data_IF_501967101043
#
_entry.id   IF_501967101043
#
_cell.length_a   1.000
_cell.length_b   1.000
_cell.length_c   1.000
_cell.angle_alpha   90.00
_cell.angle_beta   90.00
_cell.angle_gamma   90.00
#
_symmetry.space_group_name_H-M   'P 1'
#
loop_
_entity.id
_entity.type
_entity.pdbx_description
1 polymer ?
#
# COMPACT_ATOMS: atom_id res chain seq x y z
N UNK A 1 -16.28 -10.22 8.60
CA UNK A 1 -16.40 -8.39 7.88
C UNK A 1 -15.07 -7.77 7.91
N UNK A 2 -14.90 -7.49 6.96
CA UNK A 2 -14.01 -6.44 6.52
C UNK A 2 -13.35 -5.05 7.64
N UNK A 3 -11.99 -5.35 7.77
CA UNK A 3 -12.03 -4.44 8.88
C UNK A 3 -11.45 -3.22 8.23
N UNK A 4 -11.54 -2.90 6.90
CA UNK A 4 -10.16 -2.09 6.01
C UNK A 4 -10.88 -1.11 5.22
N UNK A 5 -11.73 -1.25 4.44
CA UNK A 5 -11.97 -0.74 3.06
C UNK A 5 -13.71 -0.29 3.12
N UNK A 6 -13.96 0.75 2.56
CA UNK A 6 -15.49 0.77 2.91
C UNK A 6 -16.27 0.96 1.80
N UNK A 7 -15.94 -0.46 0.76
CA UNK A 7 -16.82 -0.28 -0.86
C UNK A 7 -15.98 -2.24 -0.85
N UNK A 8 -15.40 -2.75 -0.10
CA UNK A 8 -14.38 -4.10 -0.84
C UNK A 8 -15.86 -4.78 -0.75
N UNK A 9 -15.18 -5.99 -1.85
CA UNK A 9 -16.37 -7.15 -1.67
C UNK A 9 -16.11 -7.65 -0.26
N UNK A 10 -17.67 -8.75 -0.15
CA UNK A 10 -17.39 -9.02 1.15
C UNK A 10 -16.93 -10.00 0.88
N UNK A 11 -16.70 -11.26 0.97
CA UNK A 11 -16.71 -13.14 0.83
C UNK A 11 -15.34 -13.26 1.52
N UNK A 12 -15.37 -14.96 1.10
CA UNK A 12 -13.85 -15.52 0.67
C UNK A 12 -13.69 -15.90 -0.70
N UNK A 13 -12.56 -15.32 -1.22
CA UNK A 13 -11.88 -15.47 -2.61
C UNK A 13 -12.13 -16.80 -2.69
N UNK A 14 -12.58 -17.43 -3.27
CA UNK A 14 -12.56 -18.61 -4.33
C UNK A 14 -11.30 -19.04 -5.06
N UNK A 15 -11.02 -17.63 -5.01
CA UNK A 15 -9.59 -18.29 -6.15
C UNK A 15 -8.70 -17.24 -6.07
N UNK A 16 -7.36 -17.92 -6.10
CA UNK A 16 -6.29 -16.91 -6.16
C UNK A 16 -6.02 -15.95 -6.61
N UNK A 17 -6.42 -15.49 -7.57
CA UNK A 17 -6.37 -14.36 -8.61
C UNK A 17 -7.29 -13.04 -7.92
N UNK A 18 -8.20 -13.72 -6.61
CA UNK A 18 -8.57 -12.39 -5.83
C UNK A 18 -8.27 -12.34 -5.09
N UNK A 19 -7.44 -12.81 -4.07
CA UNK A 19 -6.43 -12.84 -3.27
C UNK A 19 -5.58 -11.10 -4.30
N UNK A 20 -4.82 -12.06 -4.96
CA UNK A 20 -3.99 -10.97 -6.19
C UNK A 20 -4.67 -9.41 -6.10
N UNK A 21 -6.15 -9.36 -6.15
CA UNK A 21 -6.97 -8.32 -6.09
C UNK A 21 -7.06 -7.38 -4.92
N UNK A 22 -7.18 -8.44 -3.74
CA UNK A 22 -7.21 -7.87 -2.99
C UNK A 22 -5.71 -7.44 -2.46
N UNK A 23 -4.65 -7.69 -2.24
CA UNK A 23 -3.18 -6.88 -2.33
C UNK A 23 -3.43 -5.88 -2.73
N UNK A 24 -3.79 -5.86 -4.38
CA UNK A 24 -3.99 -4.82 -4.74
C UNK A 24 -4.06 -3.57 -4.91
N UNK A 25 -6.06 -3.99 -4.04
CA UNK A 25 -6.67 -2.77 -3.25
C UNK A 25 -5.75 -2.68 -1.85
N UNK A 26 -5.10 -3.32 -1.04
CA UNK A 26 -4.69 -2.67 0.25
C UNK A 26 -3.39 -1.92 -0.38
N UNK A 27 -2.49 -1.96 -1.23
CA UNK A 27 -1.35 -1.66 -2.17
C UNK A 27 -1.92 -0.45 -2.33
N UNK A 28 -3.19 0.13 -3.23
CA UNK A 28 -3.96 1.36 -3.40
C UNK A 28 -4.11 1.82 -2.17
N UNK A 29 -4.42 1.44 -1.19
CA UNK A 29 -4.66 2.66 -0.03
C UNK A 29 -3.59 3.02 0.81
N UNK A 30 -2.92 1.64 0.86
CA UNK A 30 -1.02 2.17 1.45
C UNK A 30 -0.58 3.62 0.52
N UNK A 31 -0.68 3.78 -0.59
CA UNK A 31 -0.19 4.70 -1.40
C UNK A 31 -1.12 5.83 -1.64
N UNK A 32 -2.17 5.57 -0.87
CA UNK A 32 -3.00 6.78 -1.33
C UNK A 32 -2.90 7.34 0.25
N UNK A 33 -2.83 7.00 1.27
CA UNK A 33 -2.56 7.56 2.85
C UNK A 33 -1.52 7.94 2.89
N UNK A 34 -0.23 7.41 2.26
CA UNK A 34 1.18 8.07 2.60
C UNK A 34 1.06 9.31 1.48
N UNK A 35 0.58 9.13 0.31
CA UNK A 35 0.32 10.61 -0.76
C UNK A 35 -0.10 11.85 -0.12
N UNK A 36 -1.23 11.53 0.61
CA UNK A 36 -2.49 12.41 1.42
C UNK A 36 -1.26 12.83 3.10
N UNK A 37 -0.61 12.18 3.19
CA UNK A 37 0.24 12.47 4.72
C UNK A 37 1.17 13.41 4.00
N UNK A 38 1.94 13.19 3.16
CA UNK A 38 3.43 14.00 2.25
C UNK A 38 2.62 14.91 1.90
N UNK A 39 1.43 15.42 1.43
CA UNK A 39 0.65 16.48 1.14
C UNK A 39 0.39 17.33 2.31
N UNK A 40 0.14 16.85 3.54
CA UNK A 40 -0.82 16.91 4.48
C UNK A 40 0.86 17.46 5.58
N UNK A 41 1.95 17.07 5.09
CA UNK A 41 3.03 17.65 6.60
C UNK A 41 3.98 18.53 5.92
N UNK A 42 4.42 19.52 6.64
CA UNK A 42 5.77 19.96 6.24
C UNK A 42 7.45 19.38 7.10
N UNK A 43 7.33 18.59 7.51
CA UNK A 43 8.51 17.63 8.27
C UNK A 43 9.23 17.10 7.34
N UNK A 44 10.20 17.79 6.46
CA UNK A 44 11.04 16.98 5.65
C UNK A 44 11.70 15.41 5.60
N UNK A 45 12.04 15.03 7.00
CA UNK A 45 12.42 13.80 7.02
C UNK A 45 11.25 12.90 7.13
N UNK A 46 10.13 13.36 7.21
CA UNK A 46 9.03 12.20 7.93
C UNK A 46 8.56 11.98 6.20
N UNK A 47 8.58 12.99 5.66
CA UNK A 47 7.89 13.17 4.01
C UNK A 47 8.91 12.33 3.40
N UNK A 48 10.43 12.32 3.71
CA UNK A 48 11.39 11.59 3.00
C UNK A 48 11.03 9.88 3.29
N UNK A 49 10.91 9.97 4.63
CA UNK A 49 10.25 8.56 4.71
C UNK A 49 8.89 7.77 4.25
N UNK A 50 8.17 9.13 4.59
CA UNK A 50 6.64 8.20 3.67
C UNK A 50 6.86 8.48 2.27
N UNK A 51 7.89 9.00 1.55
CA UNK A 51 7.86 8.76 0.05
C UNK A 51 8.57 7.50 0.00
N UNK A 52 9.44 7.47 0.26
CA UNK A 52 10.43 6.16 0.81
C UNK A 52 9.38 4.71 0.17
N UNK A 53 8.89 4.60 1.12
CA UNK A 53 8.04 3.08 1.86
C UNK A 53 6.43 3.86 0.12
N UNK A 54 6.35 4.67 0.53
CA UNK A 54 4.90 4.88 -0.92
C UNK A 54 5.53 4.60 -2.20
N UNK A 55 6.74 4.53 -2.55
CA UNK A 55 7.55 3.69 -3.81
C UNK A 55 7.51 2.40 -3.51
N UNK A 56 7.54 1.87 -2.81
CA UNK A 56 7.90 0.19 -2.43
C UNK A 56 6.36 0.06 -2.59
N UNK A 57 5.51 0.58 -1.48
CA UNK A 57 4.07 0.35 -2.33
C UNK A 57 3.24 0.20 -3.80
N UNK A 58 3.74 1.05 -4.29
CA UNK A 58 3.82 1.24 -5.88
C UNK A 58 4.49 0.25 -6.59
N UNK A 59 5.28 -0.31 -6.21
CA UNK A 59 6.41 -1.40 -6.76
C UNK A 59 5.05 -2.64 -6.50
N UNK A 60 4.92 -3.08 -4.85
CA UNK A 60 4.14 -3.94 -4.57
C UNK A 60 2.76 -4.23 -5.53
N UNK A 61 2.07 -3.22 -5.22
CA UNK A 61 0.96 -3.43 -6.53
C UNK A 61 1.59 -3.59 -7.71
N UNK A 62 2.57 -3.50 -8.20
CA UNK A 62 2.95 -3.40 -9.96
C UNK A 62 3.19 -4.85 -9.78
N UNK A 63 4.04 -5.72 -8.53
CA UNK A 63 4.30 -7.24 -8.76
C UNK A 63 3.13 -7.80 -8.76
N UNK A 64 2.14 -7.01 -7.84
CA UNK A 64 0.60 -8.06 -7.85
C UNK A 64 -0.11 -7.85 -8.98
N UNK A 65 0.02 -6.90 -9.97
CA UNK A 65 -0.60 -6.56 -10.91
C UNK A 65 -0.28 -7.78 -12.52
N UNK A 66 0.96 -7.78 -12.27
CA UNK A 66 2.28 -8.55 -13.69
C UNK A 66 1.62 -10.07 -13.30
N UNK A 67 1.77 -10.19 -12.13
CA UNK A 67 1.04 -11.88 -11.22
C UNK A 67 -0.38 -11.71 -11.77
N UNK A 68 -1.36 -10.77 -11.90
CA UNK A 68 -2.62 -11.43 -12.64
C UNK A 68 -3.07 -11.42 -13.60
N UNK A 69 -2.13 -10.31 -14.17
CA UNK A 69 -1.79 -10.93 -16.13
C UNK A 69 -1.13 -11.91 -16.29
N UNK A 70 -0.48 -12.61 -15.43
CA UNK A 70 0.19 -13.90 -16.16
C UNK A 70 -1.18 -14.92 -15.63
N UNK A 71 -1.59 -14.63 -15.06
CA UNK A 71 -2.87 -16.16 -14.50
C UNK A 71 -4.14 -15.53 -14.72
N UNK A 72 -4.50 -14.14 -15.09
CA UNK A 72 -5.91 -13.88 -15.52
C UNK A 72 -5.79 -13.67 -17.04
N UNK A 73 -6.17 -14.70 -18.23
CA UNK A 73 -5.64 -14.20 -19.35
C UNK A 73 -6.88 -13.28 -19.87
N UNK A 74 -8.24 -13.17 -19.16
CA UNK A 74 -9.07 -12.08 -19.44
C UNK A 74 -8.27 -10.77 -19.42
N UNK A 75 -7.90 -10.55 -17.38
CA UNK A 75 -7.30 -9.44 -17.52
C UNK A 75 -5.95 -9.19 -18.60
N UNK A 76 -4.91 -9.65 -18.87
CA UNK A 76 -4.25 -9.49 -19.57
C UNK A 76 -4.86 -9.00 -21.09
N UNK A 77 -5.83 -9.61 -21.70
CA UNK A 77 -6.33 -9.40 -22.99
C UNK A 77 -6.55 -8.04 -23.28
N UNK A 78 -7.42 -7.38 -21.41
CA UNK A 78 -8.04 -5.89 -21.94
C UNK A 78 -6.72 -5.32 -21.64
N UNK A 79 -5.64 -5.34 -20.86
CA UNK A 79 -4.64 -4.99 -20.88
C UNK A 79 -4.02 -4.72 -22.21
N UNK A 80 -3.64 -5.62 -23.19
CA UNK A 80 -3.42 -5.44 -24.77
C UNK A 80 -4.20 -4.28 -25.61
N UNK A 81 -5.81 -4.47 -25.41
CA UNK A 81 -6.62 -3.79 -25.63
C UNK A 81 -6.53 -2.67 -25.26
N UNK A 82 -6.81 -2.08 -24.10
CA UNK A 82 -6.50 -0.52 -23.66
C UNK A 82 -5.24 -0.23 -23.98
N UNK A 83 -4.24 -0.71 -23.73
CA UNK A 83 -2.67 -0.01 -24.35
C UNK A 83 -2.56 0.37 -25.77
N UNK A 84 -3.49 -0.29 -26.66
CA UNK A 84 -3.94 -0.36 -27.75
C UNK A 84 -4.23 1.20 -28.41
N UNK A 85 -5.76 1.25 -27.40
CA UNK A 85 -6.86 1.83 -27.90
C UNK A 85 -6.37 3.50 -27.53
N UNK A 86 -5.73 3.44 -25.66
CA UNK A 86 -5.93 4.38 -25.33
C UNK A 86 -4.46 5.30 -25.60
N UNK A 87 -5.09 6.76 -26.29
CA UNK A 87 -3.85 7.65 -26.68
C UNK A 87 -4.00 8.47 -25.24
N UNK A 88 -3.26 7.97 -24.53
CA UNK A 88 -2.63 9.39 -23.63
C UNK A 88 -1.42 9.98 -24.14
N UNK A 89 -1.84 11.26 -24.00
CA UNK A 89 -0.66 12.42 -24.16
C UNK A 89 0.32 12.48 -23.11
N UNK A 90 1.64 12.31 -23.42
CA UNK A 90 2.58 12.55 -23.20
C UNK A 90 3.15 14.42 -22.11
N UNK A 91 1.75 14.75 -22.50
CA UNK A 91 1.41 16.37 -21.47
C UNK A 91 0.86 15.73 -20.03
N UNK A 92 1.16 15.98 -18.87
CA UNK A 92 0.70 15.89 -17.89
C UNK A 92 -0.23 16.95 -18.00
N UNK A 93 -1.67 16.55 -17.28
CA UNK A 93 -3.12 17.10 -17.55
C UNK A 93 -2.54 18.61 -16.06
N UNK A 94 -2.91 20.02 -16.15
CA UNK A 94 -2.96 20.80 -14.87
C UNK A 94 -4.05 19.77 -14.40
N UNK A 95 -3.70 19.34 -13.05
CA UNK A 95 -4.51 19.29 -12.01
C UNK A 95 -4.93 20.77 -11.14
N UNK A 96 -6.21 20.46 -10.18
CA UNK A 96 -6.31 21.57 -8.96
C UNK A 96 -5.23 22.12 -8.25
N UNK A 97 -4.92 22.46 -8.00
CA UNK A 97 -3.64 23.25 -6.62
C UNK A 97 -4.41 22.63 -5.38
N UNK A 98 -3.43 21.68 -4.45
CA UNK A 98 -4.33 21.27 -3.46
C UNK A 98 -3.41 22.21 -2.29
N UNK A 99 -4.25 22.93 -1.51
CA UNK A 99 -4.00 23.52 -0.13
C UNK A 99 -3.97 22.71 1.03
N UNK A 100 -3.07 22.50 1.44
CA UNK A 100 -2.82 22.03 2.78
C UNK A 100 -3.29 22.15 3.88
N UNK A 101 -3.81 21.99 4.89
CA UNK A 101 -4.27 22.37 6.59
C UNK A 101 -3.03 21.95 7.39
N UNK A 102 -1.76 22.22 7.21
CA UNK A 102 -0.77 21.75 8.10
C UNK A 102 -0.92 21.37 9.70
N UNK A 103 -1.82 23.00 10.08
CA UNK A 103 -2.36 23.35 11.44
C UNK A 103 -3.44 22.48 11.75
N UNK A 104 -3.79 21.55 10.81
CA UNK A 104 -5.45 20.80 11.41
C UNK A 104 -4.38 19.35 11.64
N UNK A 105 -3.02 19.00 11.44
CA UNK A 105 -2.71 17.71 11.28
C UNK A 105 -2.42 17.11 12.57
N UNK A 106 -2.21 15.85 13.37
CA UNK A 106 -2.46 15.34 14.08
C UNK A 106 -0.88 14.24 13.55
N UNK A 107 0.17 14.84 13.53
CA UNK A 107 1.26 14.15 12.50
C UNK A 107 1.67 12.56 13.46
N UNK A 108 1.49 12.43 15.07
CA UNK A 108 2.45 11.39 15.18
C UNK A 108 0.82 10.16 15.16
N UNK A 109 -0.25 10.72 14.78
CA UNK A 109 -1.48 9.83 15.08
C UNK A 109 -1.66 9.22 13.06
N UNK A 110 -0.80 10.03 12.66
CA UNK A 110 -1.07 9.53 10.76
C UNK A 110 0.35 8.45 10.41
N UNK A 111 1.17 8.85 11.74
CA UNK A 111 2.45 7.57 11.44
C UNK A 111 1.49 6.32 12.46
N UNK A 112 0.90 6.59 13.53
CA UNK A 112 0.26 5.38 14.09
C UNK A 112 -0.57 4.97 13.12
N UNK A 113 -1.07 5.50 12.34
CA UNK A 113 -2.60 4.89 11.22
C UNK A 113 -1.46 4.12 10.68
N UNK A 114 -0.65 4.66 9.79
CA UNK A 114 0.12 4.27 8.83
C UNK A 114 0.82 2.38 9.59
N UNK A 115 1.41 2.67 10.45
CA UNK A 115 1.84 1.51 11.00
C UNK A 115 1.13 0.27 11.47
N UNK A 116 -0.47 0.79 11.89
CA UNK A 116 -1.94 -0.05 11.73
C UNK A 116 -1.69 -0.56 10.24
N UNK A 117 -1.65 0.31 9.47
CA UNK A 117 -1.90 -0.05 7.99
C UNK A 117 -1.42 -1.64 7.41
N UNK A 118 0.07 -1.57 7.84
CA UNK A 118 1.64 -2.31 7.64
C UNK A 118 1.01 -3.31 8.20
N UNK A 119 0.61 -3.11 9.33
CA UNK A 119 0.04 -4.36 10.51
C UNK A 119 -0.86 -5.50 9.54
N UNK A 120 -1.26 -4.56 8.90
CA UNK A 120 -3.11 -4.95 8.83
C UNK A 120 -2.59 -5.85 7.27
N UNK A 121 -1.59 -5.28 6.54
CA UNK A 121 -1.45 -5.92 5.27
C UNK A 121 -0.47 -7.09 5.76
N UNK A 122 0.41 -7.25 6.32
CA UNK A 122 0.65 -8.49 6.97
C UNK A 122 -0.08 -9.36 7.44
N UNK A 123 -0.74 -9.53 8.22
CA UNK A 123 -2.19 -9.94 8.53
C UNK A 123 -2.57 -10.51 7.88
N UNK A 124 -3.00 -10.08 6.24
CA UNK A 124 -3.57 -9.99 5.18
C UNK A 124 -2.72 -10.93 4.41
N UNK A 125 -1.82 -10.46 4.02
CA UNK A 125 -0.71 -11.63 2.98
C UNK A 125 -0.28 -12.73 4.25
N UNK A 126 0.00 -13.09 5.29
CA UNK A 126 -0.01 -13.95 5.47
C UNK A 126 -1.14 -14.62 5.87
N UNK A 127 -2.43 -14.74 5.74
CA UNK A 127 -3.29 -15.05 5.45
C UNK A 127 -3.37 -16.07 3.94
N UNK A 128 -3.85 -14.93 3.31
CA UNK A 128 -3.66 -15.50 1.64
C UNK A 128 -2.60 -16.34 1.16
N UNK A 129 -1.58 -15.80 1.64
CA UNK A 129 -0.14 -17.22 1.38
C UNK A 129 -0.64 -18.71 1.96
N UNK A 130 -1.37 -18.66 2.46
CA UNK A 130 -1.83 -20.38 2.97
C UNK A 130 -2.84 -20.70 2.20
N UNK A 131 -3.79 -20.15 1.33
CA UNK A 131 -4.26 -20.96 -0.17
C UNK A 131 -3.65 -20.73 -1.39
N UNK A 132 -2.60 -20.28 -1.79
CA UNK A 132 -1.95 -20.33 -2.50
C UNK A 132 -0.99 -21.39 -2.57
N UNK A 133 -1.10 -21.86 -4.18
CA UNK A 133 0.17 -23.16 -4.53
C UNK A 133 1.12 -22.53 -5.30
N UNK A 134 0.85 -21.61 -6.29
CA UNK A 134 1.58 -21.39 -7.25
C UNK A 134 2.95 -20.46 -6.56
N UNK A 135 4.16 -21.12 -7.26
CA UNK A 135 5.48 -20.85 -6.03
C UNK A 135 5.77 -19.38 -6.01
N UNK A 136 6.04 -18.77 -7.26
CA UNK A 136 5.85 -17.54 -7.84
C UNK A 136 5.22 -16.28 -6.68
N UNK A 137 3.98 -16.74 -6.81
CA UNK A 137 3.33 -15.95 -6.56
C UNK A 137 3.43 -16.15 -4.72
N UNK A 138 3.37 -17.02 -4.02
CA UNK A 138 4.06 -17.03 -2.67
C UNK A 138 5.82 -16.54 -2.73
N UNK A 139 6.35 -17.25 -3.30
CA UNK A 139 7.37 -16.04 -3.26
C UNK A 139 7.22 -14.69 -3.55
N UNK A 140 6.50 -13.67 -4.23
CA UNK A 140 5.93 -12.70 -4.52
C UNK A 140 5.56 -11.84 -3.04
N UNK A 141 4.59 -12.79 -2.63
CA UNK A 141 3.87 -12.62 -0.99
C UNK A 141 4.72 -12.49 -0.36
N UNK A 142 5.62 -13.35 0.35
CA UNK A 142 6.65 -13.62 1.42
C UNK A 142 7.79 -12.61 0.73
N UNK A 143 8.15 -11.57 -0.11
CA UNK A 143 8.59 -10.73 -0.39
C UNK A 143 8.28 -9.72 0.26
N UNK A 144 7.26 -8.77 0.03
CA UNK A 144 6.15 -8.26 0.15
C UNK A 144 5.61 -7.98 1.64
N UNK A 145 5.55 -9.27 2.38
CA UNK A 145 5.35 -9.32 3.81
C UNK A 145 6.76 -8.77 4.34
N UNK A 146 7.84 -9.46 4.09
CA UNK A 146 9.08 -9.01 4.58
C UNK A 146 9.34 -7.66 4.42
N UNK A 147 9.03 -7.01 3.33
CA UNK A 147 8.89 -5.13 3.32
C UNK A 147 8.07 -4.37 4.32
N UNK A 148 6.98 -5.10 4.30
CA UNK A 148 6.06 -4.73 5.35
C UNK A 148 6.57 -4.34 6.62
N UNK A 149 7.23 -5.41 7.13
CA UNK A 149 8.21 -5.85 8.28
C UNK A 149 8.84 -4.65 8.13
N UNK A 150 9.66 -4.18 7.15
CA UNK A 150 10.76 -3.23 7.24
C UNK A 150 9.46 -1.92 8.20
N UNK A 151 8.84 -1.47 6.55
CA UNK A 151 8.10 -0.05 6.90
C UNK A 151 7.59 -0.05 8.36
N UNK A 152 6.95 -0.90 9.17
CA UNK A 152 6.41 -1.00 9.95
C UNK A 152 7.59 -0.73 11.43
N UNK A 153 8.69 -1.34 10.77
CA UNK A 153 10.31 -0.70 12.14
C UNK A 153 10.55 0.47 11.91
N UNK A 154 10.49 1.02 10.15
CA UNK A 154 10.71 2.11 9.99
C UNK A 154 10.14 3.59 10.70
N UNK A 155 8.45 3.13 10.50
CA UNK A 155 7.83 4.11 10.84
C UNK A 155 7.66 3.91 12.59
N UNK A 156 8.00 2.96 13.03
CA UNK A 156 7.92 2.89 14.83
C UNK A 156 9.43 3.57 15.03
N UNK A 157 10.34 3.68 14.47
CA UNK A 157 12.08 4.24 14.76
C UNK A 157 11.42 5.59 14.88
N UNK A 158 11.09 6.07 13.68
CA UNK A 158 10.54 7.39 13.36
C UNK A 158 9.52 8.09 14.92
N UNK A 159 8.36 7.57 15.13
CA UNK A 159 7.37 7.33 16.12
C UNK A 159 7.94 7.44 17.15
N UNK A 160 8.84 6.49 18.31
CA UNK A 160 9.54 6.70 19.64
C UNK A 160 10.36 7.57 19.80
N UNK A 161 10.69 7.78 18.67
CA UNK A 161 11.84 9.02 18.72
C UNK A 161 11.23 10.41 18.90
N UNK A 162 10.25 10.39 18.60
CA UNK A 162 9.19 12.07 17.95
C UNK A 162 8.27 12.07 18.94
N UNK A 163 7.75 11.03 19.41
CA UNK A 163 6.77 10.56 20.43
C UNK A 163 7.53 11.17 22.15
N UNK A 164 6.60 12.16 22.77
CA UNK A 164 7.25 12.42 24.27
C UNK A 164 6.82 11.09 25.28
N UNK A 165 5.80 10.48 24.49
CA UNK A 165 4.99 9.22 25.96
C UNK A 165 5.87 8.01 25.64
N UNK A 166 6.56 7.31 26.55
CA UNK A 166 7.02 6.06 26.04
C UNK A 166 6.28 5.13 25.69
N UNK A 167 7.11 4.02 24.84
CA UNK A 167 6.26 3.12 24.47
C UNK A 167 7.11 2.06 25.36
N UNK A 168 7.31 1.69 26.94
CA UNK A 168 8.11 0.58 27.43
C UNK A 168 9.40 0.66 26.84
N UNK A 169 10.20 -0.03 26.91
CA UNK A 169 11.19 -0.41 26.48
C UNK A 169 11.78 -0.19 24.81
N UNK A 170 11.21 0.06 24.04
CA UNK A 170 11.13 0.68 23.06
C UNK A 170 11.15 2.20 22.61
N UNK A 171 11.08 2.77 23.46
CA UNK A 171 11.71 4.45 23.45
C UNK A 171 12.20 4.70 24.64
#
# INVERSE_FOLDING_TARGET
MSYTTLRQPQGFPFCFTNLLREAMIAEIVAINDYAHHIANSNIKELNDLWHHIMQEEKRHFGMFLELLRKYDPTEYQHYKQVKSELNLTNKCPKFPEYRPKYNEQLILNNVRSDIKGELEAIILYEDEVLHIKHKDIVDTFMEVISEEKEHTEELTLFLTKYDKDKYNNIS
#
